data_IF_551377654315
#
_entry.id   IF_551377654315
#
_cell.length_a   1.000
_cell.length_b   1.000
_cell.length_c   1.000
_cell.angle_alpha   90.00
_cell.angle_beta   90.00
_cell.angle_gamma   90.00
#
_symmetry.space_group_name_H-M   'P 1'
#
loop_
_entity.id
_entity.type
_entity.pdbx_description
1 polymer ?
#
# COMPACT_ATOMS: atom_id res chain seq x y z
N UNK A 1 -31.46 -10.49 51.14
CA UNK A 1 -29.91 -10.68 50.45
C UNK A 1 -29.56 -10.62 49.31
N UNK A 2 -29.11 -9.37 48.97
CA UNK A 2 -28.90 -9.01 47.63
C UNK A 2 -27.49 -9.15 47.38
N UNK A 3 -27.25 -9.79 46.38
CA UNK A 3 -26.01 -10.64 46.49
C UNK A 3 -25.31 -9.47 44.76
N UNK A 4 -24.49 -8.16 45.14
CA UNK A 4 -23.76 -7.32 44.70
C UNK A 4 -22.75 -7.94 43.70
N UNK A 5 -22.68 -8.47 42.88
CA UNK A 5 -21.83 -9.69 42.21
C UNK A 5 -20.92 -9.29 41.07
N UNK A 6 -21.03 -7.34 40.96
CA UNK A 6 -20.32 -7.01 39.84
C UNK A 6 -19.53 -5.46 40.98
N UNK A 7 -18.69 -5.28 41.31
CA UNK A 7 -17.66 -4.57 41.67
C UNK A 7 -16.85 -4.62 40.42
N UNK A 8 -16.95 -3.69 39.22
CA UNK A 8 -15.96 -3.48 38.60
C UNK A 8 -14.78 -2.89 39.22
N UNK A 9 -13.64 -3.38 38.65
CA UNK A 9 -11.96 -2.14 39.25
C UNK A 9 -12.01 -1.45 38.30
N UNK A 10 -12.91 0.23 38.60
CA UNK A 10 -12.43 0.94 37.67
C UNK A 10 -11.16 1.74 37.04
N UNK A 11 -10.09 1.37 37.52
CA UNK A 11 -8.40 1.62 36.44
C UNK A 11 -8.36 0.47 36.75
N UNK A 12 -8.20 -0.08 35.94
CA UNK A 12 -7.04 -0.93 34.46
C UNK A 12 -7.62 -0.78 33.45
N UNK A 13 -7.24 0.02 32.95
CA UNK A 13 -6.91 0.07 31.33
C UNK A 13 -5.89 -1.04 30.85
N UNK A 14 -6.19 -2.50 31.58
CA UNK A 14 -5.13 -3.77 31.10
C UNK A 14 -5.73 -4.12 29.74
N UNK A 15 -4.72 -3.88 28.48
CA UNK A 15 -4.67 -4.48 27.80
C UNK A 15 -5.08 -6.25 27.58
N UNK A 16 -6.32 -6.43 27.34
CA UNK A 16 -6.94 -7.84 27.37
C UNK A 16 -5.42 -8.77 27.24
N UNK A 17 -5.17 -9.52 28.56
CA UNK A 17 -4.42 -11.03 28.05
C UNK A 17 -4.11 -11.93 27.15
N UNK A 18 -5.02 -11.64 25.91
CA UNK A 18 -5.30 -12.36 25.20
C UNK A 18 -3.95 -12.21 23.72
N UNK A 19 -3.85 -10.36 23.80
CA UNK A 19 -3.35 -10.09 22.58
C UNK A 19 -1.69 -10.55 23.21
N UNK A 20 -1.29 -10.61 24.26
CA UNK A 20 0.33 -10.81 24.77
C UNK A 20 0.86 -12.04 24.07
N UNK A 21 0.26 -13.08 23.59
CA UNK A 21 1.15 -14.05 23.64
C UNK A 21 1.17 -14.51 21.54
N UNK A 22 0.49 -14.03 20.92
CA UNK A 22 0.41 -13.93 19.42
C UNK A 22 1.99 -13.44 18.86
N UNK A 23 3.41 -13.91 18.82
CA UNK A 23 3.93 -13.84 17.76
C UNK A 23 3.54 -14.81 16.60
N UNK A 24 3.55 -13.81 15.56
CA UNK A 24 2.55 -14.29 14.38
C UNK A 24 3.48 -14.95 13.10
N UNK A 25 2.35 -16.45 12.68
CA UNK A 25 2.92 -17.53 11.92
C UNK A 25 2.74 -16.37 10.87
N UNK A 26 1.90 -15.52 10.97
CA UNK A 26 2.00 -14.37 9.62
C UNK A 26 2.88 -13.48 8.90
N UNK A 27 4.15 -13.63 9.73
CA UNK A 27 5.76 -12.82 9.54
C UNK A 27 6.27 -13.50 8.34
N UNK A 28 5.72 -15.27 8.49
CA UNK A 28 6.72 -16.26 7.39
C UNK A 28 5.78 -16.54 6.03
N UNK A 29 4.58 -15.72 6.09
CA UNK A 29 3.31 -16.19 4.73
C UNK A 29 4.02 -14.62 3.91
N UNK A 30 4.13 -13.54 4.49
CA UNK A 30 4.72 -12.30 3.92
C UNK A 30 6.18 -12.22 3.31
N UNK A 31 7.19 -13.13 3.60
CA UNK A 31 8.30 -12.76 3.36
C UNK A 31 8.63 -13.85 2.13
N UNK A 32 7.75 -14.47 1.40
CA UNK A 32 8.30 -15.30 0.85
C UNK A 32 9.18 -15.13 -0.54
N UNK A 33 9.43 -13.77 -0.73
CA UNK A 33 10.33 -12.98 -1.67
C UNK A 33 9.81 -11.99 -1.45
N UNK A 34 11.66 -10.85 -1.60
CA UNK A 34 12.19 -9.83 -1.21
C UNK A 34 10.93 -8.83 -2.53
N UNK A 35 10.26 -9.20 -3.53
CA UNK A 35 9.85 -8.65 -4.48
C UNK A 35 7.96 -8.15 -3.65
N UNK A 36 7.63 -8.82 -3.09
CA UNK A 36 6.19 -9.05 -2.19
C UNK A 36 6.36 -8.25 -1.08
N UNK A 37 6.95 -8.19 -0.69
CA UNK A 37 7.60 -8.07 0.82
C UNK A 37 7.84 -6.48 0.31
N UNK A 38 8.57 -5.67 -0.40
CA UNK A 38 8.64 -4.42 -0.72
C UNK A 38 7.80 -4.18 -2.02
N UNK A 39 6.71 -4.64 -2.63
CA UNK A 39 5.44 -4.39 -2.61
C UNK A 39 4.36 -4.28 -1.90
N UNK A 40 4.22 -4.57 -0.51
CA UNK A 40 3.32 -4.50 0.83
C UNK A 40 3.68 -3.27 1.16
N UNK A 41 5.37 -3.26 1.62
CA UNK A 41 5.57 -2.30 2.56
C UNK A 41 5.57 -0.72 1.83
N UNK A 42 5.62 -1.02 0.89
CA UNK A 42 5.54 0.55 -0.17
C UNK A 42 3.91 0.82 -0.07
N UNK A 43 2.83 0.33 -0.20
CA UNK A 43 1.08 0.40 0.15
C UNK A 43 0.88 0.30 1.29
N UNK A 44 1.42 -0.34 2.33
CA UNK A 44 1.20 -0.20 3.81
C UNK A 44 2.14 1.25 3.80
N UNK A 45 3.20 1.64 3.84
CA UNK A 45 3.53 3.13 4.28
C UNK A 45 3.24 4.15 3.88
N UNK A 46 2.33 4.00 2.55
CA UNK A 46 1.63 5.04 1.82
C UNK A 46 0.04 5.17 2.38
N UNK A 47 -0.46 3.91 2.60
CA UNK A 47 -1.78 3.60 3.48
C UNK A 47 -1.54 4.48 4.83
N UNK A 48 -0.49 3.82 5.64
CA UNK A 48 -0.38 4.21 7.14
C UNK A 48 -0.34 5.89 7.41
N UNK A 49 0.50 6.84 6.10
CA UNK A 49 0.64 8.08 5.98
C UNK A 49 -0.87 8.52 5.59
N UNK A 50 -1.94 8.28 5.06
CA UNK A 50 -2.94 9.22 4.74
C UNK A 50 -3.65 9.59 5.76
N UNK A 51 -3.83 10.64 5.96
CA UNK A 51 -4.74 11.37 6.90
C UNK A 51 -6.14 10.87 6.46
N UNK A 52 -7.19 11.18 7.39
CA UNK A 52 -8.49 10.92 7.49
C UNK A 52 -9.28 11.39 8.10
N UNK A 53 -10.57 11.34 7.99
CA UNK A 53 -11.47 12.57 8.12
C UNK A 53 -12.87 11.83 8.54
N UNK A 54 -13.64 12.19 9.49
CA UNK A 54 -15.22 11.96 9.95
C UNK A 54 -15.60 13.20 9.18
N UNK A 55 -16.96 12.46 8.34
CA UNK A 55 -17.71 13.69 7.16
C UNK A 55 -19.19 13.85 7.71
N UNK A 56 -20.26 14.54 7.83
CA UNK A 56 -21.68 14.66 7.81
C UNK A 56 -21.80 14.30 6.46
N UNK A 57 -22.95 13.39 6.10
CA UNK A 57 -23.56 12.69 4.65
C UNK A 57 -24.64 14.23 3.79
N UNK A 58 -24.91 15.05 4.87
CA UNK A 58 -25.83 16.13 4.13
C UNK A 58 -24.68 17.17 4.24
N UNK A 59 -23.76 17.71 5.17
CA UNK A 59 -23.17 18.91 4.75
C UNK A 59 -22.03 18.69 4.49
N UNK A 60 -21.42 17.40 3.68
CA UNK A 60 -20.11 16.94 3.60
C UNK A 60 -18.79 18.15 4.48
N UNK A 61 -19.11 18.38 5.71
CA UNK A 61 -18.44 18.99 6.57
C UNK A 61 -17.68 18.01 7.42
N UNK A 62 -16.64 18.32 7.69
CA UNK A 62 -15.32 17.56 8.65
C UNK A 62 -16.50 17.73 9.81
N UNK A 63 -16.26 16.46 11.15
CA UNK A 63 -17.08 16.65 12.62
C UNK A 63 -16.09 16.27 12.88
N UNK A 64 -16.24 16.75 14.50
CA UNK A 64 -15.55 16.05 15.65
C UNK A 64 -16.46 14.59 16.31
N UNK A 65 -15.34 13.43 16.17
CA UNK A 65 -16.83 12.11 16.52
C UNK A 65 -15.54 11.70 17.22
N UNK A 66 -16.12 10.59 18.66
CA UNK A 66 -14.95 9.30 19.07
C UNK A 66 -13.86 8.44 18.28
N UNK A 67 -14.86 8.11 17.70
CA UNK A 67 -14.21 7.58 16.70
C UNK A 67 -13.11 8.08 15.65
N UNK A 68 -12.94 9.29 15.87
CA UNK A 68 -11.55 9.61 14.87
C UNK A 68 -10.91 9.46 16.05
N UNK A 69 -10.54 9.79 17.07
CA UNK A 69 -9.41 9.92 18.29
C UNK A 69 -9.37 8.20 18.83
N UNK A 70 -10.45 7.31 18.43
CA UNK A 70 -9.98 5.90 18.29
C UNK A 70 -9.35 5.18 17.30
N UNK A 71 -9.39 5.93 15.85
CA UNK A 71 -8.45 5.21 14.96
C UNK A 71 -7.08 6.53 14.73
N UNK A 72 -6.92 7.27 15.61
CA UNK A 72 -6.00 8.23 15.35
C UNK A 72 -5.04 7.36 16.70
N UNK A 73 -5.86 6.70 17.87
CA UNK A 73 -4.96 6.06 18.83
C UNK A 73 -5.83 5.04 19.07
N UNK A 74 -5.50 3.87 18.07
CA UNK A 74 -6.04 2.88 18.61
C UNK A 74 -6.25 2.06 19.88
N UNK A 75 -5.01 2.16 19.96
CA UNK A 75 -4.54 1.51 21.80
C UNK A 75 -3.15 2.00 22.45
N UNK A 76 -3.06 1.75 23.50
CA UNK A 76 -1.64 2.70 24.10
C UNK A 76 -0.48 1.97 23.59
N UNK A 77 -0.87 0.81 22.99
CA UNK A 77 0.54 -0.28 22.61
C UNK A 77 1.03 0.57 21.03
N UNK A 78 -0.22 0.68 20.01
CA UNK A 78 0.00 0.85 18.66
C UNK A 78 -0.18 2.35 18.47
N UNK A 79 0.82 3.40 17.98
CA UNK A 79 0.67 4.36 16.66
C UNK A 79 -0.41 3.58 15.64
N UNK A 80 -1.12 5.25 15.00
CA UNK A 80 -1.81 5.39 14.02
C UNK A 80 -1.02 4.45 12.76
N UNK A 81 0.15 4.64 12.29
CA UNK A 81 0.67 4.43 11.20
C UNK A 81 1.19 2.74 11.52
N UNK A 82 1.56 2.71 12.67
CA UNK A 82 2.02 1.29 13.05
C UNK A 82 0.88 0.18 12.97
N UNK A 83 0.16 0.41 13.18
CA UNK A 83 -1.58 -0.48 13.14
C UNK A 83 -2.06 -0.32 11.87
N UNK A 84 -2.25 0.99 11.02
CA UNK A 84 -2.78 0.83 9.62
C UNK A 84 -1.38 0.14 8.74
N UNK A 85 -0.24 0.07 8.89
CA UNK A 85 0.74 -0.28 8.37
C UNK A 85 0.31 -1.84 8.47
N UNK A 86 0.50 -2.57 9.82
CA UNK A 86 -0.17 -4.14 9.97
C UNK A 86 -1.29 -4.56 9.34
N UNK A 87 -2.53 -3.52 9.39
CA UNK A 87 -4.03 -3.95 8.88
C UNK A 87 -3.31 -4.46 6.91
N UNK A 88 -3.01 -3.30 6.49
CA UNK A 88 -2.55 -3.55 5.04
C UNK A 88 -1.98 -5.34 5.02
N UNK A 89 -0.70 -5.74 6.01
CA UNK A 89 -0.28 -6.83 6.26
C UNK A 89 -1.01 -7.84 6.17
N UNK A 90 -2.07 -7.37 7.06
CA UNK A 90 -3.05 -8.80 7.06
C UNK A 90 -3.93 -8.82 6.10
N UNK A 91 -4.37 -8.01 5.21
CA UNK A 91 -5.18 -7.90 4.39
C UNK A 91 -4.91 -8.50 3.50
N UNK A 92 -3.74 -8.23 3.23
CA UNK A 92 -2.73 -9.57 1.52
C UNK A 92 -2.66 -10.63 2.31
N UNK A 93 -2.70 -11.16 3.71
CA UNK A 93 -2.76 -12.48 4.28
C UNK A 93 -4.33 -12.76 4.42
N UNK A 94 -5.06 -11.66 3.79
CA UNK A 94 -6.52 -12.54 3.55
C UNK A 94 -7.88 -12.15 4.56
N UNK A 95 -7.37 -11.49 5.65
CA UNK A 95 -8.22 -11.10 6.67
C UNK A 95 -7.48 -10.11 7.96
N UNK A 96 -8.41 -9.40 8.08
CA UNK A 96 -8.75 -8.32 9.16
C UNK A 96 -8.94 -8.66 10.08
N UNK A 97 -9.15 -8.96 11.80
CA UNK A 97 -9.75 -8.68 12.98
C UNK A 97 -9.67 -8.06 13.56
N UNK A 98 -10.55 -7.07 14.03
CA UNK A 98 -10.18 -5.90 15.57
C UNK A 98 -11.28 -6.23 16.74
N UNK A 99 -11.19 -6.87 17.37
CA UNK A 99 -11.55 -6.46 18.53
C UNK A 99 -11.86 -5.23 18.73
N UNK A 100 -13.24 -4.93 19.18
CA UNK A 100 -13.77 -3.56 19.46
C UNK A 100 -13.84 -3.36 21.07
N UNK A 101 -13.21 -2.71 21.89
CA UNK A 101 -12.91 -2.51 23.06
C UNK A 101 -14.20 -1.79 22.98
N UNK A 102 -15.22 -1.55 23.76
CA UNK A 102 -16.15 -0.68 24.41
C UNK A 102 -16.44 -0.45 25.63
N UNK A 103 -16.87 0.76 25.67
CA UNK A 103 -17.60 1.32 27.29
C UNK A 103 -18.60 0.72 27.56
N UNK A 104 -19.31 1.33 29.17
CA UNK A 104 -20.56 0.37 29.85
C UNK A 104 -22.00 1.00 28.60
N UNK A 105 -21.71 1.76 27.94
CA UNK A 105 -22.71 2.19 26.71
C UNK A 105 -22.52 2.01 25.47
N UNK A 106 -21.31 0.89 25.36
CA UNK A 106 -21.51 0.32 24.29
C UNK A 106 -20.93 0.88 23.12
N UNK A 107 -19.99 2.36 23.57
CA UNK A 107 -18.68 3.19 22.82
C UNK A 107 -17.94 2.67 22.62
N UNK A 108 -16.76 2.43 21.42
CA UNK A 108 -15.92 1.92 20.75
C UNK A 108 -14.21 3.15 21.85
N UNK A 109 -13.99 2.42 22.46
CA UNK A 109 -12.87 3.14 23.37
C UNK A 109 -11.14 2.84 22.80
N UNK A 110 -11.24 1.02 22.17
CA UNK A 110 -10.18 0.81 21.51
C UNK A 110 -10.18 0.10 20.43
N UNK A 111 -9.38 0.28 19.59
CA UNK A 111 -9.31 -1.14 18.54
C UNK A 111 -8.15 -2.30 18.84
N UNK A 112 -8.16 -3.65 18.89
CA UNK A 112 -7.09 -4.60 18.94
C UNK A 112 -6.85 -5.37 17.71
N UNK A 113 -6.09 -5.29 17.30
CA UNK A 113 -5.37 -6.39 16.13
C UNK A 113 -5.36 -7.58 16.21
N UNK A 114 -6.48 -8.62 15.89
CA UNK A 114 -6.40 -10.31 16.60
C UNK A 114 -5.41 -10.78 14.95
N UNK A 115 -4.40 -11.67 15.86
CA UNK A 115 -3.49 -12.26 14.65
C UNK A 115 -4.37 -13.16 13.64
N UNK A 116 -4.69 -12.74 12.91
CA UNK A 116 -5.72 -13.55 11.69
C UNK A 116 -5.22 -15.03 11.73
N UNK A 117 -4.00 -15.47 12.21
CA UNK A 117 -3.68 -16.76 11.64
C UNK A 117 -4.20 -17.76 13.12
N UNK A 118 -3.97 -17.50 14.15
CA UNK A 118 -5.35 -17.79 15.01
C UNK A 118 -6.75 -17.53 15.52
N UNK A 119 -7.23 -16.65 14.58
CA UNK A 119 -8.66 -16.54 14.12
C UNK A 119 -9.54 -18.01 13.49
N UNK A 120 -9.93 -18.33 14.15
CA UNK A 120 -11.37 -19.44 13.79
C UNK A 120 -12.55 -18.71 13.46
N UNK A 121 -12.79 -18.75 12.03
CA UNK A 121 -14.15 -18.33 11.73
C UNK A 121 -15.34 -19.51 11.31
N UNK A 122 -16.03 -19.86 12.61
CA UNK A 122 -17.01 -20.48 12.18
C UNK A 122 -18.70 -20.08 12.17
N UNK A 123 -19.38 -20.42 11.45
CA UNK A 123 -21.37 -20.23 12.00
C UNK A 123 -21.89 -20.75 12.89
N UNK A 124 -22.61 -20.11 13.65
CA UNK A 124 -23.47 -20.71 14.58
C UNK A 124 -24.63 -21.19 14.45
N UNK A 125 -25.75 -21.84 15.17
CA UNK A 125 -26.70 -22.41 14.98
C UNK A 125 -28.24 -21.57 13.71
N UNK A 126 -27.79 -20.13 14.20
CA UNK A 126 -28.57 -19.24 13.45
C UNK A 126 -27.60 -18.40 12.40
N UNK A 127 -26.72 -19.08 11.46
CA UNK A 127 -26.16 -18.61 10.60
C UNK A 127 -25.14 -17.34 10.74
N UNK A 128 -25.26 -17.01 11.95
CA UNK A 128 -24.07 -15.95 12.46
C UNK A 128 -22.63 -16.25 12.26
N UNK A 129 -21.84 -15.72 12.08
CA UNK A 129 -20.49 -15.23 11.74
C UNK A 129 -19.73 -15.27 13.27
N UNK A 130 -19.33 -16.19 14.07
CA UNK A 130 -18.65 -16.64 15.14
C UNK A 130 -17.31 -16.82 15.02
N UNK A 131 -16.70 -15.94 15.75
CA UNK A 131 -14.86 -15.76 15.98
C UNK A 131 -14.04 -16.60 17.12
N UNK A 132 -13.55 -17.80 16.38
CA UNK A 132 -12.64 -18.50 18.17
C UNK A 132 -11.31 -17.97 17.91
N UNK A 133 -10.65 -17.56 19.15
CA UNK A 133 -10.00 -16.65 19.53
C UNK A 133 -9.10 -16.99 20.60
N UNK A 134 -7.88 -17.66 20.78
CA UNK A 134 -7.47 -18.02 22.09
C UNK A 134 -7.95 -19.10 22.98
N UNK A 135 -9.22 -19.63 22.61
CA UNK A 135 -10.17 -20.49 23.32
C UNK A 135 -11.81 -19.95 23.89
N UNK A 136 -11.67 -18.81 23.24
CA UNK A 136 -12.67 -18.31 23.52
C UNK A 136 -13.54 -17.66 22.37
N UNK A 137 -14.53 -17.57 22.50
CA UNK A 137 -15.90 -17.22 20.89
C UNK A 137 -16.20 -15.95 20.97
N UNK A 138 -16.46 -15.04 19.82
CA UNK A 138 -16.67 -14.07 19.87
C UNK A 138 -17.80 -13.47 18.49
N UNK A 139 -18.66 -12.87 18.82
CA UNK A 139 -19.34 -12.17 17.70
C UNK A 139 -18.62 -10.91 17.10
N UNK A 140 -19.85 -10.97 15.95
CA UNK A 140 -19.35 -9.56 14.54
C UNK A 140 -19.73 -8.67 15.51
N UNK A 141 -20.43 -8.57 16.78
CA UNK A 141 -20.52 -7.23 17.87
C UNK A 141 -19.13 -6.72 18.56
N UNK A 142 -18.40 -7.66 19.00
CA UNK A 142 -17.15 -7.67 19.08
C UNK A 142 -15.76 -7.43 18.22
N UNK A 143 -15.90 -8.60 17.01
CA UNK A 143 -15.16 -8.41 16.06
C UNK A 143 -15.27 -7.19 14.88
N UNK A 144 -14.54 -6.54 14.31
CA UNK A 144 -14.93 -6.21 12.92
C UNK A 144 -14.01 -7.28 11.88
N UNK A 145 -14.31 -7.78 11.16
CA UNK A 145 -13.84 -8.69 10.17
C UNK A 145 -13.77 -8.03 9.11
N UNK A 146 -12.33 -7.67 8.25
CA UNK A 146 -12.22 -7.14 6.91
C UNK A 146 -11.65 -8.21 5.78
N UNK A 147 -12.47 -8.88 5.16
CA UNK A 147 -11.84 -9.60 4.34
C UNK A 147 -11.39 -9.20 3.14
N UNK A 148 -10.15 -9.73 2.38
CA UNK A 148 -9.30 -9.50 1.51
C UNK A 148 -10.50 -9.50 0.08
N UNK A 149 -10.16 -8.51 -1.17
CA UNK A 149 -10.64 -8.81 -2.34
C UNK A 149 -10.37 -10.22 -3.23
N UNK A 150 -8.93 -10.57 -2.69
CA UNK A 150 -8.49 -11.37 -3.77
C UNK A 150 -9.21 -13.02 -4.04
N UNK A 151 -10.05 -13.44 -2.98
CA UNK A 151 -11.16 -14.96 -2.90
C UNK A 151 -11.68 -14.52 -2.02
N UNK A 152 -13.00 -14.87 -1.46
CA UNK A 152 -13.91 -15.04 -0.41
C UNK A 152 -14.63 -16.62 -0.76
N UNK A 153 -15.03 -16.94 0.32
CA UNK A 153 -15.81 -18.81 0.74
C UNK A 153 -16.95 -18.54 1.12
N UNK A 154 -17.45 -17.32 0.90
CA UNK A 154 -18.57 -16.76 2.44
C UNK A 154 -17.89 -16.66 3.81
N UNK A 155 -17.21 -17.16 3.95
CA UNK A 155 -16.36 -17.11 5.66
C UNK A 155 -15.27 -16.21 6.06
N UNK A 156 -14.12 -16.27 5.04
CA UNK A 156 -13.16 -15.72 5.14
C UNK A 156 -12.51 -14.99 4.17
N UNK A 157 -11.78 -14.34 3.45
CA UNK A 157 -10.99 -13.72 2.63
C UNK A 157 -9.79 -14.30 2.55
N UNK A 158 -9.63 -14.95 0.89
CA UNK A 158 -8.01 -15.83 0.65
C UNK A 158 -7.42 -14.55 0.65
N UNK A 159 -5.98 -15.27 0.61
CA UNK A 159 -4.67 -14.12 0.66
C UNK A 159 -4.28 -14.44 -0.85
N UNK A 160 -3.75 -13.38 -1.73
CA UNK A 160 -3.20 -12.93 -2.20
C UNK A 160 -2.27 -14.13 -3.03
N UNK A 161 -1.24 -14.94 -1.74
CA UNK A 161 -0.22 -15.37 -1.96
C UNK A 161 -0.83 -17.21 -2.15
N UNK A 162 -2.10 -17.54 -1.75
CA UNK A 162 -2.87 -18.32 -2.09
C UNK A 162 -3.52 -18.80 -3.35
N UNK A 163 -3.97 -17.45 -4.13
CA UNK A 163 -4.82 -17.22 -5.11
C UNK A 163 -3.78 -16.96 -6.16
N UNK A 164 -2.49 -16.74 -6.30
CA UNK A 164 -1.44 -16.36 -6.99
C UNK A 164 -0.15 -17.75 -6.92
N UNK A 165 -0.50 -18.57 -6.10
CA UNK A 165 0.83 -19.35 -5.30
C UNK A 165 1.62 -19.44 -6.46
N UNK A 166 1.16 -19.93 -7.75
CA UNK A 166 2.32 -20.67 -8.92
C UNK A 166 3.48 -19.16 -9.46
N UNK A 167 2.75 -18.13 -9.22
CA UNK A 167 3.34 -16.74 -9.81
C UNK A 167 4.82 -16.44 -8.66
N UNK A 168 4.15 -16.39 -7.52
CA UNK A 168 5.00 -16.67 -5.96
C UNK A 168 5.95 -17.82 -5.78
N UNK A 169 5.63 -18.87 -6.02
CA UNK A 169 6.16 -20.28 -5.98
C UNK A 169 7.69 -19.93 -7.31
N UNK A 170 7.05 -19.26 -8.24
CA UNK A 170 8.08 -19.10 -9.41
C UNK A 170 9.30 -18.07 -9.55
N UNK A 171 8.66 -16.97 -8.97
CA UNK A 171 9.68 -15.67 -8.00
C UNK A 171 10.49 -16.59 -6.67
N UNK A 172 10.11 -17.31 -6.33
CA UNK A 172 11.27 -17.58 -4.80
C UNK A 172 12.04 -19.02 -5.44
N UNK A 173 11.29 -19.44 -6.40
CA UNK A 173 12.76 -20.25 -7.07
C UNK A 173 13.34 -19.98 -8.06
N UNK A 174 13.59 -18.78 -8.65
CA UNK A 174 13.91 -17.51 -9.33
C UNK A 174 15.25 -17.28 -8.39
N UNK A 175 14.80 -17.01 -7.07
CA UNK A 175 15.47 -16.16 -6.10
C UNK A 175 16.39 -17.29 -5.85
N UNK A 176 15.88 -18.94 -5.16
CA UNK A 176 16.55 -19.53 -4.81
C UNK A 176 17.95 -20.15 -5.76
N UNK A 177 17.00 -19.96 -6.95
CA UNK A 177 18.10 -20.52 -8.14
C UNK A 177 19.44 -19.91 -7.98
N UNK A 178 18.80 -18.75 -8.14
CA UNK A 178 20.21 -17.28 -8.39
C UNK A 178 21.01 -17.18 -7.07
N UNK A 179 20.71 -17.53 -6.09
CA UNK A 179 21.41 -17.86 -4.63
C UNK A 179 22.39 -18.80 -4.85
N UNK A 180 21.60 -19.96 -5.14
CA UNK A 180 22.69 -21.24 -5.40
C UNK A 180 23.51 -20.65 -6.81
N UNK A 181 23.27 -20.61 -7.88
CA UNK A 181 24.43 -19.93 -8.36
C UNK A 181 25.55 -19.37 -8.56
N UNK A 182 25.41 -18.26 -7.54
CA UNK A 182 26.00 -17.03 -7.36
C UNK A 182 26.64 -17.95 -5.83
N UNK A 183 26.46 -18.79 -4.71
CA UNK A 183 27.70 -19.42 -4.34
C UNK A 183 28.11 -20.91 -4.53
N UNK A 184 27.59 -21.32 -5.42
CA UNK A 184 28.49 -22.28 -6.26
C UNK A 184 28.97 -22.06 -7.49
N UNK A 185 29.87 -20.84 -8.00
CA UNK A 185 30.53 -20.21 -8.70
C UNK A 185 29.92 -20.46 -10.02
N UNK A 186 28.82 -20.03 -10.69
CA UNK A 186 28.06 -19.73 -11.32
C UNK A 186 28.84 -20.75 -12.78
N UNK A 187 28.20 -21.96 -12.68
CA UNK A 187 27.90 -22.65 -13.83
C UNK A 187 29.11 -23.99 -14.28
N UNK A 188 30.07 -23.33 -13.35
CA UNK A 188 31.41 -24.59 -13.32
C UNK A 188 31.41 -25.69 -12.31
N UNK A 189 30.65 -27.12 -13.19
CA UNK A 189 30.90 -28.02 -12.48
C UNK A 189 32.49 -28.12 -11.77
N UNK A 190 32.80 -28.26 -10.72
CA UNK A 190 34.19 -28.89 -10.41
C UNK A 190 33.82 -30.62 -10.42
N UNK A 191 35.05 -31.28 -10.84
CA UNK A 191 35.46 -32.72 -10.90
C UNK A 191 36.45 -32.87 -9.99
N UNK A 192 36.30 -33.49 -8.94
CA UNK A 192 37.67 -33.32 -8.57
C UNK A 192 37.61 -35.19 -8.25
N UNK A 193 38.77 -35.69 -9.21
CA UNK A 193 39.10 -37.22 -9.75
C UNK A 193 40.23 -37.91 -8.50
N UNK A 194 40.14 -38.53 -8.02
CA UNK A 194 40.82 -39.27 -6.43
C UNK A 194 40.80 -40.41 -6.46
N UNK A 195 40.79 -40.86 -7.59
CA UNK A 195 41.40 -42.42 -8.28
C UNK A 195 42.57 -42.53 -7.71
N UNK A 196 43.85 -41.51 -8.29
CA UNK A 196 44.89 -42.00 -8.10
C UNK A 196 45.61 -41.97 -6.64
N UNK A 197 44.26 -41.01 -6.02
CA UNK A 197 44.60 -40.58 -3.69
C UNK A 197 44.64 -41.98 -3.20
N UNK A 198 42.84 -42.04 -3.81
CA UNK A 198 42.20 -43.00 -2.95
C UNK A 198 41.61 -44.01 -3.64
N UNK A 199 42.80 -44.94 -4.18
CA UNK A 199 41.98 -46.20 -4.93
C UNK A 199 40.98 -46.96 -4.77
N UNK A 200 40.55 -47.34 -3.04
CA UNK A 200 39.43 -48.01 -2.50
C UNK A 200 38.33 -46.89 -1.95
N UNK A 201 38.65 -45.75 -1.90
CA UNK A 201 37.62 -44.84 -1.72
C UNK A 201 36.08 -45.70 -1.34
N UNK A 202 35.36 -45.22 -0.36
CA UNK A 202 34.11 -45.99 -0.24
C UNK A 202 33.02 -44.41 -0.36
N UNK A 203 32.10 -44.81 -0.76
CA UNK A 203 30.98 -43.69 -1.32
C UNK A 203 30.92 -42.81 0.13
N UNK A 204 31.12 -43.25 1.37
CA UNK A 204 31.06 -42.52 2.07
C UNK A 204 32.07 -41.76 2.76
N UNK A 205 33.62 -41.64 2.30
CA UNK A 205 34.84 -41.67 1.72
C UNK A 205 34.78 -39.73 0.98
N UNK A 206 33.77 -40.13 -0.11
CA UNK A 206 33.81 -39.55 -1.31
C UNK A 206 32.71 -38.73 -1.16
N UNK A 207 31.44 -38.66 -0.09
CA UNK A 207 30.92 -37.70 0.55
C UNK A 207 32.05 -36.76 1.47
N UNK A 208 32.68 -37.35 2.16
CA UNK A 208 33.18 -36.75 3.77
C UNK A 208 34.23 -35.87 2.57
N UNK A 209 35.13 -36.16 1.80
CA UNK A 209 36.01 -35.33 0.95
C UNK A 209 35.15 -34.38 -0.10
N UNK A 210 33.78 -34.31 -0.95
CA UNK A 210 33.14 -33.34 -1.33
C UNK A 210 32.35 -32.53 -0.49
N UNK A 211 32.30 -32.91 1.38
CA UNK A 211 32.21 -31.85 1.58
C UNK A 211 33.41 -30.81 2.30
N UNK A 212 34.09 -31.12 2.93
CA UNK A 212 35.16 -30.78 2.86
C UNK A 212 36.15 -29.38 2.30
N UNK A 213 35.38 -30.19 0.80
CA UNK A 213 36.10 -29.48 -0.72
C UNK A 213 35.37 -27.94 -0.14
N UNK A 214 33.59 -28.38 -0.44
CA UNK A 214 32.82 -27.48 -0.06
C UNK A 214 32.64 -26.17 0.94
N UNK A 215 33.30 -26.86 2.17
CA UNK A 215 33.02 -25.86 3.09
C UNK A 215 34.82 -25.14 3.08
N UNK A 216 35.74 -25.57 2.29
CA UNK A 216 36.84 -25.13 2.43
C UNK A 216 37.00 -24.03 0.66
N UNK A 217 36.33 -24.22 -0.06
CA UNK A 217 36.65 -23.23 -1.36
C UNK A 217 35.57 -23.22 -1.51
N UNK A 218 34.32 -23.75 -1.21
CA UNK A 218 32.74 -23.36 -1.49
C UNK A 218 32.16 -22.07 -1.19
N UNK A 219 31.16 -21.55 -2.03
CA UNK A 219 30.25 -20.12 -1.75
C UNK A 219 31.10 -18.89 -2.08
N UNK A 220 30.82 -17.67 -1.44
CA UNK A 220 30.98 -16.02 -2.42
C UNK A 220 32.14 -16.11 -1.45
N UNK A 221 32.00 -16.35 -0.34
CA UNK A 221 33.26 -16.09 0.62
C UNK A 221 34.75 -16.67 0.46
N UNK A 222 34.69 -17.80 -0.10
CA UNK A 222 36.07 -18.86 -0.63
C UNK A 222 36.23 -18.43 -2.02
N UNK A 223 35.49 -17.69 -2.27
CA UNK A 223 35.80 -17.09 -4.30
C UNK A 223 37.38 -16.56 -4.70
N UNK A 224 37.73 -16.22 -3.30
CA UNK A 224 39.41 -15.79 -3.37
C UNK A 224 39.99 -16.67 -2.95
N UNK A 225 39.85 -17.60 -2.40
CA UNK A 225 41.14 -18.57 -2.07
C UNK A 225 41.86 -19.04 -2.99
N UNK A 226 43.11 -19.50 -2.84
CA UNK A 226 44.07 -19.93 -3.67
C UNK A 226 43.91 -21.93 -3.32
N UNK A 227 43.96 -22.47 -4.31
CA UNK A 227 42.85 -23.79 -4.43
C UNK A 227 44.84 -24.59 -4.37
N UNK A 228 45.18 -25.24 -3.52
CA UNK A 228 46.35 -26.14 -3.30
C UNK A 228 46.51 -27.64 -4.04
N UNK A 229 46.54 -27.40 -5.10
CA UNK A 229 46.53 -28.69 -6.13
C UNK A 229 47.92 -30.01 -5.38
N UNK A 230 47.14 -30.57 -4.81
CA UNK A 230 47.72 -32.05 -4.57
C UNK A 230 48.42 -33.05 -6.12
N UNK A 231 49.68 -33.51 -6.25
CA UNK A 231 49.87 -34.64 -7.49
C UNK A 231 48.90 -35.43 -7.91
N UNK A 232 48.51 -35.71 -6.82
CA UNK A 232 47.74 -36.90 -7.01
C UNK A 232 45.82 -36.56 -7.23
N UNK A 233 45.29 -35.70 -7.06
CA UNK A 233 44.44 -35.28 -7.23
C UNK A 233 44.45 -34.55 -8.40
N UNK A 234 43.55 -34.94 -9.38
CA UNK A 234 43.13 -33.98 -10.43
C UNK A 234 41.89 -32.86 -10.77
N UNK A 235 41.56 -32.10 -10.39
CA UNK A 235 40.50 -30.92 -11.57
C UNK A 235 40.37 -30.93 -12.83
N UNK A 236 39.06 -31.04 -12.77
CA UNK A 236 38.69 -30.57 -13.74
C UNK A 236 37.22 -30.20 -14.05
N UNK A 237 37.38 -28.92 -14.47
CA UNK A 237 36.01 -28.02 -15.01
C UNK A 237 35.19 -28.49 -16.00
N UNK A 238 33.79 -28.86 -15.54
CA UNK A 238 33.06 -29.09 -16.75
C UNK A 238 32.34 -27.58 -16.47
N UNK A 239 32.31 -26.96 -17.70
CA UNK A 239 31.95 -26.15 -18.22
C UNK A 239 30.24 -26.15 -18.75
N UNK A 240 29.11 -26.02 -17.64
CA UNK A 240 27.86 -26.31 -17.59
C UNK A 240 26.86 -25.65 -18.76
N UNK A 241 27.70 -24.39 -19.32
CA UNK A 241 27.40 -23.44 -20.50
C UNK A 241 26.39 -22.50 -19.92
N UNK A 242 27.58 -21.84 -18.74
CA UNK A 242 27.20 -20.94 -17.96
C UNK A 242 27.71 -19.65 -18.43
N UNK A 243 27.63 -19.28 -19.88
CA UNK A 243 28.32 -18.33 -20.65
C UNK A 243 27.73 -16.57 -20.11
N UNK A 244 28.11 -15.81 -20.25
CA UNK A 244 27.33 -14.30 -20.26
C UNK A 244 26.12 -13.99 -20.55
N UNK A 245 25.75 -15.16 -21.46
CA UNK A 245 24.18 -15.30 -21.46
C UNK A 245 23.59 -15.76 -20.77
N UNK A 246 23.76 -16.88 -19.80
CA UNK A 246 22.89 -17.56 -18.81
C UNK A 246 22.77 -16.40 -17.68
N UNK A 247 23.75 -15.31 -17.78
CA UNK A 247 23.67 -14.02 -16.35
C UNK A 247 23.14 -12.61 -16.93
N UNK A 248 22.91 -12.93 -18.34
CA UNK A 248 21.55 -11.69 -18.97
C UNK A 248 20.50 -12.22 -18.61
N UNK A 249 20.17 -13.54 -18.95
CA UNK A 249 18.83 -14.18 -19.11
C UNK A 249 18.15 -14.17 -17.57
N UNK A 250 19.11 -14.53 -16.72
CA UNK A 250 18.63 -14.70 -15.38
C UNK A 250 18.25 -13.09 -14.65
N UNK A 251 18.76 -12.11 -14.92
CA UNK A 251 18.54 -10.67 -14.84
C UNK A 251 17.56 -10.32 -15.64
N UNK A 252 17.11 -10.57 -16.64
CA UNK A 252 15.95 -10.24 -17.95
C UNK A 252 14.57 -11.22 -16.89
N UNK A 253 15.12 -12.35 -16.38
CA UNK A 253 13.69 -13.14 -15.43
C UNK A 253 13.47 -12.59 -14.22
N UNK A 254 14.63 -12.39 -13.84
CA UNK A 254 14.11 -11.28 -12.80
C UNK A 254 13.19 -9.91 -12.97
N UNK A 255 13.74 -9.36 -13.16
CA UNK A 255 12.85 -8.52 -14.48
C UNK A 255 11.75 -8.80 -14.77
N UNK A 256 11.17 -9.73 -15.69
CA UNK A 256 10.03 -10.21 -15.59
C UNK A 256 8.99 -10.31 -14.40
N UNK A 257 9.35 -11.53 -13.62
CA UNK A 257 8.79 -11.66 -12.59
C UNK A 257 8.47 -10.43 -11.26
N UNK A 258 9.37 -9.33 -11.15
CA UNK A 258 9.42 -8.25 -10.73
C UNK A 258 8.18 -7.81 -11.38
N UNK A 259 7.88 -7.21 -12.68
CA UNK A 259 6.80 -6.55 -13.26
C UNK A 259 5.89 -7.91 -13.06
N UNK A 260 5.44 -9.13 -13.33
CA UNK A 260 4.08 -10.20 -12.87
C UNK A 260 3.80 -9.68 -11.65
N UNK A 261 4.66 -9.98 -10.31
CA UNK A 261 4.48 -9.26 -9.07
C UNK A 261 4.06 -8.24 -9.29
N UNK A 262 4.78 -6.83 -9.45
CA UNK A 262 3.88 -5.50 -8.96
C UNK A 262 2.75 -5.41 -9.60
N UNK A 263 2.79 -5.97 -10.74
CA UNK A 263 1.15 -6.05 -11.60
C UNK A 263 0.26 -6.48 -10.45
N UNK A 264 0.50 -7.60 -10.12
CA UNK A 264 -0.57 -8.27 -8.82
C UNK A 264 -1.07 -7.37 -7.68
N UNK A 265 0.39 -6.84 -7.11
CA UNK A 265 -0.17 -5.90 -6.16
C UNK A 265 -0.67 -4.07 -7.10
N UNK A 266 -0.61 -3.97 -8.28
CA UNK A 266 -1.40 -2.55 -8.80
C UNK A 266 -0.16 -2.13 -8.56
N UNK A 267 1.04 -2.02 -8.40
CA UNK A 267 2.10 -1.36 -8.64
C UNK A 267 2.72 -1.23 -9.72
N UNK A 268 2.98 -0.07 -10.67
CA UNK A 268 3.62 -0.08 -11.90
C UNK A 268 4.83 -0.48 -11.86
N UNK A 269 5.00 -1.67 -12.37
CA UNK A 269 6.90 -1.47 -12.14
C UNK A 269 7.61 -1.10 -12.66
N UNK A 270 7.41 0.03 -12.71
CA UNK A 270 8.69 0.82 -12.95
C UNK A 270 8.95 1.92 -11.93
N UNK A 271 8.00 1.99 -10.62
CA UNK A 271 8.28 2.16 -9.27
C UNK A 271 9.31 1.39 -8.31
N UNK A 272 9.57 0.07 -9.28
CA UNK A 272 10.21 -0.91 -8.59
C UNK A 272 11.64 -1.20 -9.42
N UNK A 273 11.65 -1.37 -10.55
CA UNK A 273 12.89 -1.37 -11.39
C UNK A 273 13.56 0.03 -11.90
N UNK A 274 12.62 0.76 -11.51
CA UNK A 274 12.86 2.07 -12.28
C UNK A 274 12.95 2.34 -13.92
N UNK A 275 13.21 3.26 -14.33
CA UNK A 275 12.87 4.11 -15.54
C UNK A 275 12.19 5.01 -16.11
N UNK A 276 12.37 5.46 -17.52
CA UNK A 276 11.89 7.03 -18.06
C UNK A 276 10.30 6.94 -17.54
N UNK A 277 9.89 7.26 -16.85
CA UNK A 277 7.85 7.16 -16.65
C UNK A 277 7.72 9.12 -16.11
N UNK A 278 6.33 9.10 -16.67
CA UNK A 278 5.65 10.70 -16.71
C UNK A 278 5.65 10.06 -14.98
N UNK A 279 5.84 10.99 -14.01
CA UNK A 279 5.61 10.75 -12.56
C UNK A 279 3.94 11.15 -12.75
N UNK A 280 3.07 12.02 -13.05
CA UNK A 280 1.87 11.99 -12.91
C UNK A 280 0.64 10.63 -12.88
N UNK A 281 1.42 10.18 -14.42
CA UNK A 281 0.73 9.01 -14.77
C UNK A 281 0.93 8.06 -13.79
N UNK A 282 2.03 7.93 -13.85
CA UNK A 282 2.60 6.63 -12.41
C UNK A 282 2.28 6.76 -11.10
N UNK A 283 1.82 7.48 -10.92
CA UNK A 283 1.26 8.06 -9.24
C UNK A 283 -0.43 7.95 -9.21
N UNK A 284 -0.72 8.25 -10.31
CA UNK A 284 -2.58 8.06 -11.08
C UNK A 284 -2.42 6.40 -10.56
N UNK A 285 -1.85 5.58 -11.33
CA UNK A 285 -1.94 4.25 -11.89
C UNK A 285 -1.91 3.73 -10.74
N UNK A 286 -0.82 4.29 -9.57
CA UNK A 286 -0.25 3.35 -7.97
C UNK A 286 -1.47 3.87 -7.20
N UNK A 287 -2.06 5.21 -7.43
CA UNK A 287 -3.50 5.08 -6.40
C UNK A 287 -4.81 4.40 -6.49
N UNK A 288 -4.76 4.86 -8.34
CA UNK A 288 -6.13 3.88 -8.49
C UNK A 288 -6.19 2.58 -8.38
N UNK A 289 -5.22 1.28 -8.53
CA UNK A 289 -4.49 0.38 -8.45
C UNK A 289 -4.40 -0.58 -7.50
N UNK A 290 -3.64 -0.09 -6.65
CA UNK A 290 -2.80 -0.11 -5.35
C UNK A 290 -3.60 0.16 -4.17
N UNK A 291 -3.82 1.48 -4.05
CA UNK A 291 -4.03 2.18 -2.62
C UNK A 291 -5.88 2.06 -2.69
N UNK A 292 -6.21 2.55 -3.96
CA UNK A 292 -7.87 3.11 -3.49
C UNK A 292 -8.72 1.69 -3.20
N UNK A 293 -8.53 0.17 -4.01
CA UNK A 293 -8.88 -0.92 -3.66
C UNK A 293 -8.98 -1.12 -1.80
N UNK A 294 -8.18 -0.65 -1.40
CA UNK A 294 -8.05 -1.15 -0.19
C UNK A 294 -8.48 -0.09 1.20
N UNK A 295 -8.13 1.38 0.58
CA UNK A 295 -8.71 2.35 1.18
C UNK A 295 -10.41 2.78 1.10
N UNK A 296 -10.70 1.86 -0.14
CA UNK A 296 -12.52 1.77 -0.19
C UNK A 296 -12.77 0.83 0.70
N UNK A 297 -12.41 -0.47 0.87
CA UNK A 297 -12.48 -1.65 1.84
C UNK A 297 -12.24 -1.26 2.81
N UNK A 298 -11.62 -0.08 3.65
CA UNK A 298 -11.47 0.42 5.16
C UNK A 298 -12.37 1.11 5.23
N UNK A 299 -12.77 2.28 4.54
CA UNK A 299 -13.65 3.02 4.57
C UNK A 299 -15.13 1.92 4.55
N UNK A 300 -15.77 1.81 3.89
CA UNK A 300 -16.83 0.42 4.11
C UNK A 300 -16.61 -0.70 5.13
N UNK A 301 -15.70 -0.85 5.61
CA UNK A 301 -15.43 -1.84 6.86
C UNK A 301 -15.48 -0.97 8.17
N UNK A 302 -14.96 0.42 8.11
CA UNK A 302 -14.72 1.46 9.40
C UNK A 302 -16.50 1.89 9.22
N UNK A 303 -17.11 1.70 8.48
CA UNK A 303 -18.48 2.48 8.48
C UNK A 303 -19.28 1.73 9.51
N UNK A 304 -19.19 0.78 9.61
CA UNK A 304 -20.28 -0.64 10.83
C UNK A 304 -19.16 -0.60 12.17
N UNK A 305 -18.24 0.36 12.54
CA UNK A 305 -18.13 0.96 13.83
C UNK A 305 -18.69 2.00 14.24
N UNK A 306 -19.79 2.78 13.44
CA UNK A 306 -20.37 3.66 13.77
C UNK A 306 -21.42 2.78 14.49
N UNK A 307 -22.53 3.85 15.49
CA UNK A 307 -23.78 3.23 15.76
C UNK A 307 -24.54 3.33 15.35
N UNK A 308 -25.58 2.57 15.35
CA UNK A 308 -26.96 3.00 14.25
C UNK A 308 -27.66 4.30 14.08
N UNK A 309 -27.63 5.53 14.85
CA UNK A 309 -27.76 6.66 14.71
C UNK A 309 -26.75 7.37 13.99
N UNK A 310 -25.24 7.14 13.79
CA UNK A 310 -24.40 7.51 13.26
C UNK A 310 -23.85 7.00 12.35
N UNK A 311 -24.09 5.84 12.07
CA UNK A 311 -23.81 5.44 10.92
C UNK A 311 -25.23 5.82 9.40
N UNK A 312 -26.56 6.57 9.79
CA UNK A 312 -26.72 7.17 8.46
C UNK A 312 -26.63 8.46 8.31
N UNK A 313 -25.97 8.87 9.21
CA UNK A 313 -25.15 10.55 9.33
C UNK A 313 -24.06 10.67 9.06
N UNK A 314 -23.12 10.11 9.38
CA UNK A 314 -21.33 10.31 9.20
C UNK A 314 -20.76 8.87 8.40
N UNK A 315 -19.69 9.57 7.70
CA UNK A 315 -19.24 8.53 6.99
C UNK A 315 -17.53 9.17 7.26
N UNK A 316 -16.85 8.04 7.26
CA UNK A 316 -14.96 8.02 6.99
C UNK A 316 -14.99 8.30 5.88
N UNK A 317 -13.57 9.12 5.72
CA UNK A 317 -12.65 9.64 4.65
C UNK A 317 -11.38 9.40 4.73
N UNK A 318 -10.54 9.06 3.59
CA UNK A 318 -9.08 9.12 3.51
C UNK A 318 -8.87 9.99 2.70
N UNK A 319 -7.52 10.75 2.91
CA UNK A 319 -7.37 12.13 2.13
C UNK A 319 -6.27 11.35 1.17
N UNK A 320 -6.59 10.84 -0.06
CA UNK A 320 -5.76 10.33 -1.31
C UNK A 320 -5.31 11.48 -1.72
N UNK A 321 -5.30 12.82 -1.65
CA UNK A 321 -4.09 13.51 -1.89
C UNK A 321 -2.91 13.49 -1.15
N UNK A 322 -2.63 13.47 -0.35
CA UNK A 322 -1.70 12.78 0.79
C UNK A 322 -0.45 12.10 -0.01
N UNK A 323 -1.04 11.29 -0.99
CA UNK A 323 0.10 10.45 -1.36
C UNK A 323 0.72 10.90 -2.43
N UNK A 324 0.33 11.76 -3.28
CA UNK A 324 0.14 13.09 -4.40
C UNK A 324 1.40 13.64 -3.82
N UNK A 325 2.93 12.89 -3.59
CA UNK A 325 4.12 13.90 -3.70
C UNK A 325 4.27 14.98 -4.74
N UNK A 326 3.06 16.01 -5.09
CA UNK A 326 3.64 16.78 -6.17
C UNK A 326 4.42 17.71 -5.96
N UNK A 327 5.57 17.80 -6.97
CA UNK A 327 6.83 19.10 -6.49
C UNK A 327 5.84 20.27 -5.99
N UNK A 328 6.76 21.15 -5.63
CA UNK A 328 6.43 22.56 -5.10
C UNK A 328 6.04 23.28 -5.99
N UNK A 329 6.02 22.99 -7.57
CA UNK A 329 5.64 23.76 -7.90
C UNK A 329 4.46 23.30 -8.80
N UNK A 330 4.02 22.02 -9.23
CA UNK A 330 2.73 21.42 -9.64
C UNK A 330 1.86 21.76 -8.54
N UNK A 331 2.32 21.69 -7.18
CA UNK A 331 1.29 22.19 -5.94
C UNK A 331 0.83 23.40 -5.85
N UNK A 332 1.74 24.51 -6.32
CA UNK A 332 1.13 25.96 -6.21
C UNK A 332 0.62 25.70 -7.76
N UNK A 333 0.97 25.50 -8.90
CA UNK A 333 0.04 25.74 -10.10
C UNK A 333 -1.26 25.26 -9.95
N UNK A 334 -1.32 23.66 -9.03
CA UNK A 334 -2.94 23.07 -8.68
C UNK A 334 -3.40 24.06 -7.52
N UNK A 335 -3.19 25.00 -6.70
CA UNK A 335 -3.92 25.60 -5.53
C UNK A 335 -3.78 27.11 -6.29
N UNK A 336 -3.36 27.63 -7.42
CA UNK A 336 -3.48 28.66 -8.37
C UNK A 336 -4.96 28.62 -8.80
N UNK A 337 -4.85 27.27 -9.84
CA UNK A 337 -6.39 26.79 -10.76
C UNK A 337 -7.15 26.65 -9.99
N UNK A 338 -7.02 26.01 -8.51
CA UNK A 338 -8.36 25.35 -7.65
C UNK A 338 -8.83 27.29 -7.22
N UNK A 339 -7.95 28.27 -6.47
CA UNK A 339 -8.46 29.45 -6.63
C UNK A 339 -8.92 30.05 -7.49
N UNK A 340 -8.50 30.41 -8.79
CA UNK A 340 -9.04 30.69 -9.84
C UNK A 340 -10.23 30.60 -9.99
N UNK A 341 -10.51 29.05 -10.22
CA UNK A 341 -11.97 28.66 -9.92
C UNK A 341 -13.22 28.54 -9.09
N UNK A 342 -12.37 29.34 -8.17
CA UNK A 342 -13.32 29.88 -6.71
C UNK A 342 -13.70 28.67 -6.22
N UNK A 343 -12.69 27.07 -6.11
CA UNK A 343 -13.13 25.66 -5.54
C UNK A 343 -12.47 26.08 -4.10
N UNK A 344 -11.11 26.68 -3.90
CA UNK A 344 -10.30 26.78 -2.67
C UNK A 344 -10.46 28.92 -2.67
N UNK A 345 -10.64 29.09 -0.88
CA UNK A 345 -10.57 30.26 -0.83
C UNK A 345 -8.59 30.28 -0.53
N UNK A 346 -8.14 31.20 -0.62
CA UNK A 346 -6.76 31.68 -0.11
C UNK A 346 -6.13 31.19 1.35
N UNK A 347 -7.13 31.41 2.19
CA UNK A 347 -7.16 31.02 3.43
C UNK A 347 -7.64 28.95 3.75
N UNK A 348 -8.28 28.29 2.80
CA UNK A 348 -8.24 27.31 2.84
C UNK A 348 -6.77 26.48 2.59
N UNK A 349 -6.47 27.37 1.39
CA UNK A 349 -5.25 26.90 0.63
C UNK A 349 -4.23 27.05 2.23
N UNK A 350 -3.74 27.94 2.46
CA UNK A 350 -2.95 28.29 3.60
C UNK A 350 -2.81 27.19 4.78
N UNK A 351 -4.32 27.27 5.41
CA UNK A 351 -4.94 26.36 6.44
C UNK A 351 -3.56 24.86 5.62
N UNK A 352 -3.90 24.30 4.82
CA UNK A 352 -3.75 23.01 4.20
C UNK A 352 -1.95 23.20 4.07
N UNK A 353 -1.59 24.34 3.75
CA UNK A 353 -0.03 24.78 4.69
C UNK A 353 0.54 24.87 5.42
N UNK A 354 -0.61 24.51 6.81
CA UNK A 354 -0.14 24.88 8.51
C UNK A 354 0.12 26.61 8.05
N UNK A 355 0.20 27.49 7.29
CA UNK A 355 0.15 28.89 7.66
C UNK A 355 -1.13 29.66 8.46
N UNK A 356 -0.81 30.66 8.77
CA UNK A 356 -1.75 31.58 9.34
C UNK A 356 -2.88 32.14 8.46
N UNK A 357 -3.81 32.09 8.56
CA UNK A 357 -5.14 32.84 8.10
C UNK A 357 -5.08 34.85 7.62
N UNK A 358 -5.30 35.29 6.87
CA UNK A 358 -5.13 36.45 6.35
C UNK A 358 -6.11 37.07 6.27
N UNK A 359 -6.30 38.39 6.11
CA UNK A 359 -7.34 39.45 6.45
C UNK A 359 -8.43 39.51 4.74
N UNK A 360 -9.18 39.30 4.39
CA UNK A 360 -9.43 38.77 3.49
C UNK A 360 -9.37 37.35 2.23
N UNK A 361 -8.50 36.92 3.49
CA UNK A 361 -8.83 35.63 2.39
C UNK A 361 -9.61 34.21 2.58
N UNK A 362 -10.76 34.83 3.26
CA UNK A 362 -11.81 33.92 3.01
C UNK A 362 -12.60 34.16 2.01
N UNK A 363 -12.56 34.93 0.76
CA UNK A 363 -13.06 35.15 -0.56
C UNK A 363 -12.92 34.31 -1.30
N UNK A 364 -13.93 33.99 -2.01
CA UNK A 364 -13.95 33.29 -3.46
C UNK A 364 -13.13 34.30 -4.69
N UNK A 365 -12.56 33.50 -5.16
CA UNK A 365 -11.91 34.51 -6.57
C UNK A 365 -12.74 33.94 -7.63
N UNK A 366 -13.19 34.64 -8.87
CA UNK A 366 -13.60 34.03 -9.80
C UNK A 366 -12.93 35.00 -11.41
N UNK A 367 -12.31 34.53 -12.34
CA UNK A 367 -11.72 35.46 -13.03
C UNK A 367 -12.83 36.11 -13.52
N UNK A 368 -12.39 37.52 -13.80
CA UNK A 368 -13.03 38.42 -14.54
C UNK A 368 -13.34 38.40 -16.10
N UNK A 369 -13.02 37.06 -16.77
CA UNK A 369 -13.01 37.22 -18.04
C UNK A 369 -13.90 35.95 -18.18
N UNK A 370 -14.54 35.37 -16.65
CA UNK A 370 -15.77 34.05 -16.54
C UNK A 370 -16.92 34.75 -16.67
N UNK A 371 -17.57 34.99 -16.95
CA UNK A 371 -19.06 34.99 -16.88
C UNK A 371 -19.88 34.27 -16.72
N UNK A 372 -21.16 34.74 -15.90
CA UNK A 372 -22.49 33.13 -15.68
C UNK A 372 -22.60 33.07 -17.23
N UNK A 373 -23.33 32.02 -17.48
CA UNK A 373 -23.92 31.59 -19.06
C UNK A 373 -25.78 31.72 -18.84
N UNK A 374 -25.84 33.01 -18.60
CA UNK A 374 -27.04 33.35 -17.75
C UNK A 374 -27.76 34.15 -19.51
N UNK A 375 -28.68 33.80 -19.60
CA UNK A 375 -29.67 34.86 -21.02
C UNK A 375 -29.41 36.03 -20.86
N UNK A 376 -29.56 36.86 -20.18
CA UNK A 376 -29.28 37.87 -19.84
C UNK A 376 -27.61 38.25 -20.02
N UNK A 377 -26.91 37.74 -19.19
CA UNK A 377 -25.47 37.43 -19.89
C UNK A 377 -25.01 37.17 -21.12
N UNK A 378 -25.84 36.68 -21.91
CA UNK A 378 -25.54 36.33 -23.51
C UNK A 378 -25.60 37.56 -23.99
N UNK A 379 -26.92 37.67 -23.86
CA UNK A 379 -27.53 39.08 -24.66
C UNK A 379 -26.77 40.13 -24.57
N UNK A 380 -26.42 41.03 -23.35
CA UNK A 380 -25.27 41.72 -22.78
C UNK A 380 -24.07 41.35 -23.68
N UNK A 381 -23.73 40.54 -23.59
CA UNK A 381 -22.51 40.38 -24.52
C UNK A 381 -22.33 40.27 -25.91
N UNK A 382 -23.75 39.70 -26.59
CA UNK A 382 -23.78 39.83 -28.31
C UNK A 382 -23.82 41.59 -28.39
N UNK A 383 -24.52 42.16 -27.59
CA UNK A 383 -25.14 43.64 -27.24
C UNK A 383 -23.38 44.40 -27.55
N UNK A 384 -22.65 43.82 -27.05
CA UNK A 384 -21.51 44.54 -26.44
C UNK A 384 -20.56 44.18 -28.00
N UNK A 385 -20.64 43.23 -28.26
CA UNK A 385 -19.63 42.71 -29.89
C UNK A 385 -19.92 43.16 -30.44
N UNK A 386 -21.47 43.40 -30.97
CA UNK A 386 -22.10 44.38 -31.92
C UNK A 386 -21.08 45.97 -32.08
N UNK A 387 -21.26 46.96 -30.74
CA UNK A 387 -21.32 47.63 -30.68
C UNK A 387 -19.55 47.64 -30.95
N UNK A 388 -18.87 46.88 -30.54
CA UNK A 388 -17.41 46.95 -30.52
C UNK A 388 -17.06 46.61 -32.28
N UNK A 389 -17.82 46.00 -33.06
CA UNK A 389 -17.53 45.46 -34.48
C UNK A 389 -17.95 47.14 -35.12
N UNK A 390 -19.33 47.72 -34.99
CA UNK A 390 -19.92 49.22 -35.13
C UNK A 390 -18.64 50.29 -35.65
N UNK A 391 -17.96 50.11 -34.23
CA UNK A 391 -16.93 51.53 -34.05
C UNK A 391 -15.91 50.68 -34.66
N UNK A 392 -15.36 49.42 -34.99
CA UNK A 392 -14.32 49.28 -35.87
C UNK A 392 -14.43 49.73 -37.60
N UNK A 393 -15.81 49.01 -38.04
CA UNK A 393 -16.18 49.45 -39.08
C UNK A 393 -16.31 51.09 -39.38
N UNK A 394 -16.78 51.55 -38.73
CA UNK A 394 -17.05 53.17 -38.47
C UNK A 394 -15.25 53.96 -38.51
N UNK A 395 -14.30 53.22 -37.85
CA UNK A 395 -13.06 53.55 -38.00
C UNK A 395 -12.31 53.51 -39.06
N UNK A 396 -12.28 52.31 -39.79
CA UNK A 396 -12.11 51.96 -41.00
C UNK A 396 -12.29 52.57 -42.13
N UNK A 397 -13.63 53.51 -41.87
CA UNK A 397 -14.46 54.37 -43.01
C UNK A 397 -14.17 55.77 -42.98
N UNK A 398 -14.15 55.66 -41.75
CA UNK A 398 -13.28 57.83 -41.32
C UNK A 398 -11.79 57.26 -42.09
N UNK A 399 -10.67 56.67 -42.06
CA UNK A 399 -9.52 56.45 -42.11
C UNK A 399 -8.95 56.29 -43.50
N UNK A 400 -10.35 55.56 -44.41
CA UNK A 400 -10.49 55.66 -45.85
C UNK A 400 -10.83 56.81 -46.95
N UNK A 401 -11.33 57.85 -46.08
CA UNK A 401 -11.68 59.22 -46.71
C UNK A 401 -10.44 60.30 -47.35
N UNK A 402 -9.16 59.97 -46.26
CA UNK A 402 -8.13 60.90 -46.32
C UNK A 402 -7.37 60.66 -47.21
N UNK A 403 -7.22 59.55 -48.43
CA UNK A 403 -6.51 59.13 -49.34
C UNK A 403 -6.27 59.68 -50.74
N UNK A 404 -7.45 60.36 -50.73
CA UNK A 404 -7.77 60.46 -52.26
C UNK A 404 -7.95 62.50 -52.59
N UNK A 405 -6.63 62.57 -52.19
CA UNK A 405 -6.45 64.18 -52.52
C UNK A 405 -4.68 64.51 -52.44
N UNK A 406 -4.24 63.65 -53.29
CA UNK A 406 -2.81 64.68 -53.75
C UNK A 406 -2.33 64.19 -55.46
#
# INVERSE_FOLDING_TARGET
MKINLFKRNKNAHTTPMFIRDARSAIDCITQRDSISFACIDRIANAIAGLSFGIYDKKSHKKVEHNLYDVLKEPNKDETHSLFFYQLVKDYYNGNIYLYKYTDENGEIISLFRLNPAAVNVSRDEYNRKTYSYNGKIYYSNDILHIPSRFGYDGKIGHSIFVEANKAFDTASSLETYTDNTFNNNLGKRLIIDIEKAYPDASDEDMAEIRQKYIDTYGGVKNASKPIVKSGKINFETIDTGTSNNQTNQLTESKEYQTKVISLMFGIPPQMLIGGAMDLETTTTLYLSNAIEPIVKAFEESFQKLFNISDKERFYIEFNRNSVMRTSLLQKIDSYTKQINYGLLTPNEVRAKENLSSIEAGDCSFIPANLMPLTKENIDAYMAKSKIEIENAEQAQTSNGVGSDKR
#
